data_IF_073249033416
#
_entry.id   IF_073249033416
#
_cell.length_a   1.000
_cell.length_b   1.000
_cell.length_c   1.000
_cell.angle_alpha   90.00
_cell.angle_beta   90.00
_cell.angle_gamma   90.00
#
_symmetry.space_group_name_H-M   'P 1'
#
loop_
_entity.id
_entity.type
_entity.pdbx_description
1 polymer ?
#
# COMPACT_ATOMS: atom_id res chain seq x y z
N UNK A 1 13.70 7.94 -16.59
CA UNK A 1 13.36 6.75 -15.99
C UNK A 1 13.71 6.68 -14.81
N UNK A 2 13.06 7.30 -13.67
CA UNK A 2 13.88 6.90 -12.01
C UNK A 2 13.88 5.38 -11.69
N UNK A 3 13.38 4.41 -12.19
CA UNK A 3 13.09 3.10 -11.04
C UNK A 3 13.51 2.16 -12.76
N UNK A 4 14.26 2.47 -13.23
CA UNK A 4 14.98 1.21 -14.57
C UNK A 4 15.81 0.37 -13.86
N UNK A 5 15.42 -0.92 -13.92
CA UNK A 5 16.08 -1.85 -13.74
C UNK A 5 15.58 -2.46 -12.39
N UNK A 6 14.09 -1.86 -11.65
CA UNK A 6 13.90 -1.68 -10.40
C UNK A 6 12.55 -2.86 -10.51
N UNK A 7 12.49 -3.58 -9.55
CA UNK A 7 10.94 -4.75 -9.05
C UNK A 7 10.39 -3.64 -8.01
N UNK A 8 9.21 -3.66 -8.84
CA UNK A 8 8.11 -3.13 -7.17
C UNK A 8 6.87 -4.33 -7.17
N UNK A 9 6.99 -4.45 -6.31
CA UNK A 9 5.92 -5.47 -5.46
C UNK A 9 4.65 -4.32 -5.22
N UNK A 10 3.27 -4.66 -5.41
CA UNK A 10 1.86 -3.68 -5.11
C UNK A 10 0.90 -4.78 -4.63
N UNK A 11 0.82 -4.64 -3.61
CA UNK A 11 -0.45 -5.44 -2.55
C UNK A 11 -1.65 -4.21 -2.96
N UNK A 12 -2.92 -5.32 -3.13
CA UNK A 12 -4.26 -4.23 -3.86
C UNK A 12 -4.34 -3.65 -4.89
N UNK A 13 -3.08 -4.40 -6.21
CA UNK A 13 -2.72 -3.48 -7.24
C UNK A 13 -3.87 -3.88 -8.42
N UNK A 14 -5.01 -4.07 -8.29
CA UNK A 14 -5.51 -4.35 -9.30
C UNK A 14 -6.92 -3.39 -9.67
N UNK A 15 -7.22 -2.08 -8.68
CA UNK A 15 -7.52 -1.20 -8.65
C UNK A 15 -7.28 0.18 -8.02
N UNK A 16 -7.79 1.56 -8.51
CA UNK A 16 -7.71 2.42 -7.20
C UNK A 16 -6.81 3.08 -7.18
N UNK A 17 -6.10 2.80 -5.74
CA UNK A 17 -4.77 3.70 -5.67
C UNK A 17 -3.74 2.46 -6.20
N UNK A 18 -4.00 1.62 -5.71
CA UNK A 18 -2.92 0.45 -5.96
C UNK A 18 -2.59 -0.07 -7.55
N UNK A 19 -3.47 0.49 -8.53
CA UNK A 19 -3.53 0.36 -9.71
C UNK A 19 -2.85 1.78 -10.65
N UNK A 20 -3.18 3.07 -9.81
CA UNK A 20 -2.51 4.14 -10.43
C UNK A 20 -1.06 4.23 -10.05
N UNK A 21 -0.74 3.43 -8.87
CA UNK A 21 0.78 3.14 -8.42
C UNK A 21 1.26 1.92 -9.23
N UNK A 22 0.88 1.06 -9.61
CA UNK A 22 1.41 0.03 -10.40
C UNK A 22 1.64 0.51 -11.74
N UNK A 23 0.99 1.32 -12.55
CA UNK A 23 1.12 2.64 -13.91
C UNK A 23 2.27 3.24 -13.95
N UNK A 24 2.12 4.21 -12.53
CA UNK A 24 2.77 5.04 -12.04
C UNK A 24 4.34 4.73 -12.16
N UNK A 25 5.12 3.50 -11.26
CA UNK A 25 6.28 3.31 -11.14
C UNK A 25 6.64 2.28 -12.71
N UNK A 26 5.34 1.63 -13.34
CA UNK A 26 5.97 1.31 -14.82
C UNK A 26 6.53 1.97 -15.63
N UNK A 27 5.33 3.33 -15.68
CA UNK A 27 5.93 4.46 -16.52
C UNK A 27 7.45 4.93 -15.92
N UNK A 28 8.18 4.74 -14.86
CA UNK A 28 9.16 4.95 -14.41
C UNK A 28 10.77 3.99 -14.63
N UNK A 29 9.91 3.48 -15.28
CA UNK A 29 11.12 2.22 -16.20
C UNK A 29 10.85 0.82 -15.07
N UNK A 30 9.95 0.57 -13.72
CA UNK A 30 9.71 -0.08 -13.14
C UNK A 30 9.64 -2.00 -13.37
N UNK A 31 9.60 -2.75 -13.57
CA UNK A 31 8.94 -3.99 -13.26
C UNK A 31 8.37 -4.17 -12.44
N UNK A 32 6.78 -4.84 -12.89
CA UNK A 32 5.93 -4.27 -11.38
C UNK A 32 5.06 -5.96 -11.57
N UNK A 33 5.35 -6.05 -9.72
CA UNK A 33 4.26 -6.97 -9.13
C UNK A 33 3.34 -6.71 -8.93
N UNK A 34 1.73 -7.22 -9.66
CA UNK A 34 0.81 -6.73 -8.92
C UNK A 34 -0.60 -7.83 -8.30
N UNK A 35 -0.36 -8.02 -7.01
CA UNK A 35 -1.50 -8.73 -6.29
C UNK A 35 -2.49 -8.35 -5.61
N UNK A 36 -3.44 -9.21 -5.71
CA UNK A 36 -5.00 -8.89 -5.16
C UNK A 36 -5.68 -9.96 -5.13
N UNK A 37 -7.03 -10.24 -4.24
CA UNK A 37 -7.45 -11.52 -4.64
C UNK A 37 -8.61 -11.81 -5.61
N UNK A 38 -8.87 -10.68 -6.48
CA UNK A 38 -9.54 -10.81 -7.58
C UNK A 38 -8.10 -10.97 -9.08
N UNK A 39 -8.34 -12.37 -9.17
CA UNK A 39 -7.48 -12.50 -10.27
C UNK A 39 -7.60 -11.56 -11.89
N UNK A 40 -8.98 -11.53 -12.24
CA UNK A 40 -8.55 -10.86 -13.60
C UNK A 40 -8.49 -9.15 -13.35
N UNK A 41 -8.82 -8.40 -12.12
CA UNK A 41 -8.37 -7.42 -11.98
C UNK A 41 -7.05 -6.91 -12.14
N UNK A 42 -6.25 -7.78 -11.41
CA UNK A 42 -4.49 -7.87 -11.46
C UNK A 42 -3.96 -8.25 -12.85
N UNK A 43 -4.02 -9.09 -13.79
CA UNK A 43 -3.94 -9.35 -14.65
C UNK A 43 -4.48 -8.52 -15.98
N UNK A 44 -5.34 -7.52 -16.14
CA UNK A 44 -5.67 -6.30 -16.33
C UNK A 44 -4.63 -5.46 -16.39
N UNK A 45 -4.44 -5.33 -15.32
CA UNK A 45 -2.83 -4.26 -14.77
C UNK A 45 -1.62 -4.66 -15.19
N UNK A 46 -1.94 -6.18 -15.16
CA UNK A 46 -0.52 -6.91 -15.92
C UNK A 46 0.05 -6.40 -17.25
N UNK A 47 -1.47 -6.80 -17.98
CA UNK A 47 -1.18 -6.15 -19.10
C UNK A 47 -0.95 -4.57 -19.64
N UNK A 48 -1.54 -3.83 -18.98
CA UNK A 48 -1.08 -1.98 -19.12
C UNK A 48 0.33 -2.10 -18.43
N UNK A 49 1.05 -2.60 -17.54
CA UNK A 49 2.48 -2.61 -17.80
C UNK A 49 2.96 -3.01 -18.89
N UNK A 50 2.64 -3.79 -19.30
CA UNK A 50 3.36 -4.75 -20.47
C UNK A 50 3.67 -3.66 -21.69
N UNK A 51 2.01 -3.31 -21.99
CA UNK A 51 1.80 -1.80 -22.66
C UNK A 51 2.87 -0.53 -22.86
N UNK A 52 3.29 -0.57 -21.50
CA UNK A 52 4.34 0.21 -21.13
C UNK A 52 6.00 -0.05 -21.58
N UNK A 53 5.93 -1.13 -21.75
CA UNK A 53 7.07 -2.05 -22.44
C UNK A 53 7.85 -2.35 -21.00
N UNK A 54 7.10 -2.32 -20.08
CA UNK A 54 8.04 -2.95 -18.88
C UNK A 54 7.23 -4.82 -18.36
N UNK A 55 8.02 -5.47 -17.99
CA UNK A 55 7.88 -6.28 -17.18
C UNK A 55 6.75 -6.50 -16.51
N UNK A 56 5.46 -7.66 -16.07
CA UNK A 56 4.63 -7.50 -15.25
C UNK A 56 4.36 -8.87 -14.94
N UNK A 57 4.00 -9.46 -13.48
CA UNK A 57 3.55 -10.34 -13.03
C UNK A 57 2.04 -9.95 -12.17
N UNK A 58 1.24 -10.91 -12.47
CA UNK A 58 0.09 -11.10 -11.75
C UNK A 58 -0.29 -11.99 -11.02
N UNK A 59 -0.03 -11.82 -9.04
CA UNK A 59 0.04 -13.05 -8.39
C UNK A 59 -1.07 -12.96 -7.54
N UNK A 60 -1.96 -13.77 -7.47
CA UNK A 60 -3.94 -13.54 -6.40
C UNK A 60 -3.40 -14.13 -5.07
N UNK A 61 -3.61 -13.01 -4.40
CA UNK A 61 -3.35 -13.54 -2.85
C UNK A 61 -4.04 -12.63 -1.79
N UNK A 62 -4.58 -13.63 -1.51
CA UNK A 62 -4.97 -12.42 0.16
C UNK A 62 -4.03 -12.03 1.40
N UNK A 63 -3.46 -10.92 1.31
CA UNK A 63 -2.62 -10.38 2.28
C UNK A 63 -2.91 -11.04 3.85
N UNK A 64 -4.05 -11.33 4.44
CA UNK A 64 -4.06 -11.80 5.36
C UNK A 64 -3.57 -13.25 5.92
N UNK A 65 -3.48 -14.11 5.00
CA UNK A 65 -2.63 -15.64 4.55
C UNK A 65 -1.34 -15.71 4.39
N UNK A 66 -0.55 -16.34 5.64
CA UNK A 66 0.59 -16.40 5.51
C UNK A 66 1.12 -17.01 4.58
N UNK A 67 0.79 -17.94 3.94
CA UNK A 67 1.05 -18.79 2.89
C UNK A 67 1.28 -18.74 1.67
N UNK A 68 -0.18 -17.52 1.33
CA UNK A 68 -0.12 -16.62 0.22
C UNK A 68 0.92 -15.74 0.05
N UNK A 69 1.20 -14.96 0.92
CA UNK A 69 2.12 -14.10 1.06
C UNK A 69 3.26 -14.76 0.89
N UNK A 70 3.56 -15.95 1.43
CA UNK A 70 5.25 -16.79 1.39
C UNK A 70 5.11 -16.91 0.12
N UNK A 71 3.93 -17.30 -1.03
CA UNK A 71 3.94 -17.67 -2.16
C UNK A 71 4.47 -16.52 -3.27
N UNK A 72 3.66 -15.85 -2.39
CA UNK A 72 3.57 -14.52 -4.03
C UNK A 72 5.24 -13.81 -3.95
N UNK A 73 5.96 -13.81 -2.54
CA UNK A 73 7.25 -13.10 -2.24
C UNK A 73 8.09 -14.24 -3.40
N UNK A 74 7.59 -15.69 -3.44
CA UNK A 74 8.83 -16.75 -3.51
C UNK A 74 8.54 -16.63 -5.09
N UNK A 75 7.36 -16.59 -5.85
CA UNK A 75 7.20 -16.50 -7.17
C UNK A 75 7.94 -15.15 -7.77
N UNK A 76 7.84 -14.69 -6.93
CA UNK A 76 8.37 -12.98 -7.50
C UNK A 76 9.69 -13.19 -7.51
N UNK A 77 10.68 -13.63 -6.64
CA UNK A 77 11.87 -13.99 -6.72
C UNK A 77 12.10 -14.79 -7.76
N UNK A 78 11.38 -15.90 -8.01
CA UNK A 78 11.63 -17.07 -8.88
C UNK A 78 11.96 -16.02 -10.64
N UNK A 79 11.08 -15.06 -10.26
CA UNK A 79 11.24 -14.24 -11.90
C UNK A 79 12.10 -13.50 -11.80
N UNK A 80 12.07 -12.90 -10.75
CA UNK A 80 13.12 -10.98 -10.65
C UNK A 80 14.17 -10.91 -10.16
N UNK A 81 14.33 -12.39 -9.36
CA UNK A 81 15.66 -12.62 -8.40
C UNK A 81 15.84 -11.68 -7.52
N UNK A 82 14.97 -10.69 -7.40
CA UNK A 82 15.14 -8.93 -6.69
C UNK A 82 13.81 -8.59 -5.92
N UNK A 83 13.04 -7.88 -5.16
CA UNK A 83 12.53 -6.76 -4.90
C UNK A 83 12.90 -5.76 -4.15
N UNK A 84 13.13 -4.46 -5.31
CA UNK A 84 13.37 -3.40 -4.49
C UNK A 84 12.39 -2.57 -3.56
N UNK A 85 11.06 -2.93 -4.14
CA UNK A 85 10.07 -2.02 -3.76
C UNK A 85 8.87 -2.51 -3.28
N UNK A 86 8.57 -2.35 -1.97
CA UNK A 86 7.33 -2.82 -1.53
C UNK A 86 6.34 -1.89 -1.20
N UNK A 87 5.34 -2.38 -2.23
CA UNK A 87 3.98 -1.46 -1.94
C UNK A 87 2.70 -2.20 -1.02
N UNK A 88 2.70 -1.51 0.30
CA UNK A 88 1.46 -2.00 1.41
C UNK A 88 0.58 -1.45 1.19
N UNK A 89 -0.30 -1.46 0.09
CA UNK A 89 -1.56 -0.61 -0.63
C UNK A 89 -2.71 -1.66 -0.70
N UNK A 90 -2.84 -2.97 -0.10
CA UNK A 90 -4.22 -3.89 0.05
C UNK A 90 -4.68 -3.91 1.66
N UNK A 91 -5.94 -3.09 1.27
CA UNK A 91 -7.05 -2.55 2.60
C UNK A 91 -8.15 -3.00 2.49
N UNK A 92 -9.05 -3.11 3.44
CA UNK A 92 -10.76 -3.24 3.89
C UNK A 92 -10.88 -2.28 4.69
N UNK A 93 -12.29 -1.79 4.66
CA UNK A 93 -13.04 -1.44 5.44
C UNK A 93 -14.27 -1.94 5.92
N UNK A 94 -14.83 -1.12 6.77
CA UNK A 94 -16.60 -1.88 6.76
C UNK A 94 -17.11 -0.99 6.91
N UNK A 95 -18.84 -1.38 6.48
CA UNK A 95 -19.57 0.11 6.71
C UNK A 95 -19.70 0.74 8.15
N UNK A 96 -20.65 1.47 8.41
CA UNK A 96 -20.58 2.40 8.97
C UNK A 96 -21.57 1.78 10.65
N UNK A 97 -20.23 1.40 11.29
CA UNK A 97 -20.85 0.36 13.02
C UNK A 97 -19.89 0.83 14.27
N UNK A 98 -21.45 1.43 14.86
CA UNK A 98 -20.42 1.76 16.47
C UNK A 98 -19.88 0.10 17.23
N UNK A 99 -18.71 0.76 17.64
CA UNK A 99 -17.85 -0.13 18.72
C UNK A 99 -19.25 -1.51 19.55
N UNK A 100 -20.41 -0.72 20.54
CA UNK A 100 -21.52 -1.79 20.98
C UNK A 100 -21.95 -2.91 19.80
N UNK A 101 -21.76 -2.50 18.46
CA UNK A 101 -22.99 -3.44 17.69
C UNK A 101 -21.88 -4.23 16.37
N UNK A 102 -20.49 -3.85 17.12
CA UNK A 102 -18.97 -4.54 16.14
C UNK A 102 -18.93 -6.30 16.65
N UNK A 103 -19.12 -6.97 16.02
CA UNK A 103 -18.48 -8.19 16.44
C UNK A 103 -16.74 -8.60 16.24
N UNK A 104 -16.57 -9.00 17.58
CA UNK A 104 -14.86 -9.83 17.21
C UNK A 104 -14.67 -9.87 15.68
N UNK A 105 -15.24 -11.24 15.09
CA UNK A 105 -14.91 -11.26 13.70
C UNK A 105 -14.62 -10.33 12.61
N UNK A 106 -15.58 -9.25 12.64
CA UNK A 106 -15.91 -7.93 11.99
C UNK A 106 -14.04 -7.28 11.55
N UNK A 107 -14.13 -7.14 13.20
CA UNK A 107 -12.95 -6.27 14.14
C UNK A 107 -11.41 -6.63 13.33
N UNK A 108 -11.56 -8.01 13.59
CA UNK A 108 -10.23 -8.81 13.42
C UNK A 108 -9.84 -8.81 11.88
N UNK A 109 -11.05 -9.20 10.87
CA UNK A 109 -10.97 -9.04 9.46
C UNK A 109 -10.32 -7.78 9.05
N UNK A 110 -10.75 -6.18 9.88
CA UNK A 110 -10.28 -5.39 9.16
C UNK A 110 -8.66 -5.08 10.07
N UNK A 111 -8.37 -6.01 10.83
CA UNK A 111 -6.55 -6.11 11.62
C UNK A 111 -5.74 -6.83 10.37
N UNK A 112 -6.41 -7.90 10.23
CA UNK A 112 -5.91 -9.24 9.25
C UNK A 112 -5.33 -8.09 8.31
N UNK A 113 -6.06 -7.82 7.45
CA UNK A 113 -6.03 -7.10 6.22
C UNK A 113 -4.85 -5.59 6.50
N UNK A 114 -5.46 -4.92 7.37
CA UNK A 114 -4.83 -3.41 7.27
C UNK A 114 -3.58 -3.33 7.95
N UNK A 115 -2.95 -4.30 8.99
CA UNK A 115 -1.65 -4.44 9.58
C UNK A 115 -1.50 -5.91 9.77
N UNK A 116 -1.94 -6.93 10.01
CA UNK A 116 -1.17 -8.22 9.93
C UNK A 116 -0.51 -8.74 8.23
N UNK A 117 -1.51 -8.21 6.93
CA UNK A 117 -0.93 -8.23 5.88
C UNK A 117 0.78 -7.33 5.59
N UNK A 118 0.77 -6.09 5.84
CA UNK A 118 1.81 -5.63 5.99
C UNK A 118 2.85 -5.93 6.45
N UNK A 119 2.63 -6.52 7.72
CA UNK A 119 3.68 -7.03 9.11
C UNK A 119 3.77 -8.82 7.99
N UNK A 120 3.18 -9.23 7.52
CA UNK A 120 3.59 -10.46 6.36
C UNK A 120 4.29 -9.92 5.99
N UNK A 121 4.00 -9.33 4.84
CA UNK A 121 4.61 -9.18 3.04
C UNK A 121 6.17 -8.19 3.97
N UNK A 122 6.10 -7.56 4.94
CA UNK A 122 7.51 -7.24 4.98
C UNK A 122 8.42 -7.62 5.66
N UNK A 123 7.89 -8.90 6.56
CA UNK A 123 8.55 -10.01 7.03
C UNK A 123 9.16 -10.90 5.97
N UNK A 124 8.31 -11.02 5.20
CA UNK A 124 8.51 -12.19 3.69
C UNK A 124 9.57 -11.37 2.93
N UNK A 125 9.84 -10.21 2.54
CA UNK A 125 10.36 -9.39 1.67
C UNK A 125 11.71 -8.80 2.34
N UNK A 126 11.59 -8.43 3.89
CA UNK A 126 12.94 -8.26 4.08
C UNK A 126 14.37 -9.21 4.30
N UNK A 127 14.60 -10.19 4.35
CA UNK A 127 15.60 -11.07 4.01
C UNK A 127 16.47 -10.77 2.67
N UNK A 128 15.53 -10.70 1.73
CA UNK A 128 15.63 -10.07 0.27
C UNK A 128 16.38 -8.87 0.41
N UNK A 129 15.61 -8.20 0.90
CA UNK A 129 16.20 -6.33 1.00
C UNK A 129 17.67 -6.15 1.76
N UNK A 130 17.62 -6.86 3.01
CA UNK A 130 18.86 -6.94 3.65
C UNK A 130 19.89 -7.28 2.98
N UNK A 131 19.79 -8.60 2.18
CA UNK A 131 20.88 -9.04 1.64
C UNK A 131 21.11 -8.10 0.72
N UNK A 132 20.58 -7.65 -0.12
CA UNK A 132 20.79 -6.34 -1.19
C UNK A 132 21.34 -5.30 -0.61
N UNK A 133 21.40 -5.10 0.59
CA UNK A 133 21.73 -4.05 1.14
C UNK A 133 20.71 -2.43 0.94
N UNK A 134 19.61 -2.81 -0.02
CA UNK A 134 18.99 -1.34 -0.32
C UNK A 134 17.02 -2.51 -0.43
N UNK A 135 16.49 -1.53 -0.02
CA UNK A 135 14.82 -1.64 -0.74
C UNK A 135 14.26 -0.06 0.09
N UNK A 136 13.03 0.12 -0.40
CA UNK A 136 11.89 1.11 -0.25
C UNK A 136 10.93 0.33 0.51
N UNK A 137 10.12 0.61 1.20
CA UNK A 137 8.32 -0.03 1.85
C UNK A 137 8.03 0.97 2.25
N UNK A 138 6.22 1.33 1.50
CA UNK A 138 5.82 1.98 1.30
C UNK A 138 4.40 1.79 2.16
N UNK A 139 3.87 1.82 3.27
CA UNK A 139 2.31 1.44 3.64
C UNK A 139 1.68 2.69 3.24
N UNK A 140 0.28 2.04 2.53
CA UNK A 140 -0.49 3.25 2.82
C UNK A 140 -1.73 3.13 3.93
N UNK A 141 -1.24 3.87 4.57
CA UNK A 141 -2.41 4.68 5.94
C UNK A 141 -3.15 5.47 4.96
N UNK A 142 -3.57 6.04 5.88
CA UNK A 142 -5.05 6.58 5.78
C UNK A 142 -4.99 7.99 6.66
N UNK A 143 -5.18 9.28 6.18
CA UNK A 143 -5.88 10.46 7.32
C UNK A 143 -6.62 10.13 8.30
N UNK A 144 -7.30 8.97 8.19
CA UNK A 144 -8.17 8.62 9.29
C UNK A 144 -7.24 7.60 10.20
N UNK A 145 -5.68 7.38 10.18
CA UNK A 145 -4.70 7.47 11.51
C UNK A 145 -4.59 7.97 12.24
N UNK A 146 -4.97 9.52 12.38
CA UNK A 146 -4.51 11.06 12.75
C UNK A 146 -5.67 11.37 13.52
N UNK A 147 -6.80 11.02 13.32
CA UNK A 147 -7.94 11.23 14.01
C UNK A 147 -9.14 10.27 14.34
N UNK A 148 -9.94 10.36 15.48
CA UNK A 148 -10.97 9.62 15.52
C UNK A 148 -12.24 10.07 14.69
N UNK A 149 -13.28 9.30 14.61
CA UNK A 149 -14.41 9.16 13.84
C UNK A 149 -15.38 8.20 14.71
N UNK A 150 -16.56 8.08 14.52
CA UNK A 150 -17.97 7.30 15.27
C UNK A 150 -17.86 6.43 14.48
N UNK A 151 -18.17 5.15 14.23
CA UNK A 151 -18.31 4.44 13.14
C UNK A 151 -17.63 3.74 12.62
N UNK A 152 -16.01 3.73 12.70
CA UNK A 152 -14.60 3.61 12.00
C UNK A 152 -13.59 3.13 12.90
N UNK A 153 -14.07 2.51 13.88
CA UNK A 153 -12.59 1.98 14.89
C UNK A 153 -11.71 1.09 14.13
N UNK A 154 -12.40 -0.14 13.99
CA UNK A 154 -11.55 -0.86 13.14
C UNK A 154 -10.68 -0.56 12.38
N UNK A 155 -11.07 0.12 11.20
CA UNK A 155 -9.99 1.01 10.46
C UNK A 155 -9.62 1.49 10.43
N UNK A 156 -9.68 3.00 11.64
CA UNK A 156 -8.43 3.75 11.68
C UNK A 156 -7.50 3.51 13.07
N UNK A 157 -8.12 2.60 14.13
CA UNK A 157 -7.10 2.23 15.14
C UNK A 157 -6.18 0.99 13.61
N UNK A 158 -6.65 0.25 12.92
CA UNK A 158 -5.43 -0.56 11.72
C UNK A 158 -4.96 0.40 11.29
N UNK A 159 -4.88 1.71 10.91
CA UNK A 159 -4.40 2.15 10.19
C UNK A 159 -3.49 3.35 10.97
N UNK A 160 -3.76 3.80 12.08
CA UNK A 160 -2.79 3.79 13.30
C UNK A 160 -2.05 2.78 13.57
N UNK A 161 -2.13 2.02 13.76
CA UNK A 161 -0.87 0.81 14.33
C UNK A 161 -0.22 0.46 13.39
N UNK A 162 -0.85 1.05 11.92
CA UNK A 162 0.56 0.63 10.64
C UNK A 162 1.16 1.74 10.55
N UNK A 163 0.77 3.07 11.07
CA UNK A 163 1.79 3.95 11.17
C UNK A 163 2.88 3.54 12.00
N UNK A 164 2.59 3.48 13.24
CA UNK A 164 3.82 2.63 14.48
C UNK A 164 4.24 1.42 14.12
N UNK A 165 3.74 0.46 12.99
CA UNK A 165 4.59 -0.15 12.29
C UNK A 165 5.63 0.27 11.69
N UNK A 166 5.50 1.49 10.65
CA UNK A 166 6.59 1.64 9.70
C UNK A 166 7.40 2.30 10.53
N UNK A 167 7.20 3.40 11.24
CA UNK A 167 8.13 3.74 12.57
C UNK A 167 9.34 3.06 13.08
N UNK A 168 8.74 1.75 13.83
CA UNK A 168 9.27 0.71 14.59
C UNK A 168 10.29 0.19 12.97
N UNK A 169 9.27 -0.34 12.00
CA UNK A 169 10.30 -1.05 10.94
C UNK A 169 11.23 -0.12 10.58
N UNK A 170 11.09 1.04 10.08
CA UNK A 170 12.64 1.99 10.15
C UNK A 170 13.67 2.08 10.58
N UNK A 171 13.13 2.19 11.94
CA UNK A 171 14.56 1.60 12.82
C UNK A 171 15.26 0.71 12.92
N UNK A 172 14.42 -0.21 12.74
CA UNK A 172 15.19 -1.36 12.75
C UNK A 172 15.98 -1.69 11.73
N UNK A 173 15.84 -1.56 10.45
CA UNK A 173 16.15 -1.86 9.08
C UNK A 173 17.14 -0.55 8.44
N UNK A 174 16.96 0.41 8.95
CA UNK A 174 17.88 1.33 8.22
C UNK A 174 19.49 1.13 8.37
N UNK A 175 20.01 0.47 8.94
CA UNK A 175 21.29 0.08 9.06
C UNK A 175 21.31 -0.61 7.87
N UNK A 176 20.67 -1.11 7.45
CA UNK A 176 20.59 -2.06 5.82
C UNK A 176 20.38 -1.38 4.22
N UNK A 177 20.27 -0.17 4.40
CA UNK A 177 19.83 1.16 3.42
C UNK A 177 18.51 0.99 2.74
N UNK A 178 17.39 0.35 3.71
CA UNK A 178 16.24 0.53 3.57
C UNK A 178 15.28 1.14 4.12
N UNK A 179 14.58 2.09 3.31
CA UNK A 179 13.68 3.00 3.97
C UNK A 179 11.95 2.80 3.96
N UNK A 180 11.83 3.20 5.02
CA UNK A 180 10.42 2.40 5.45
C UNK A 180 9.53 3.89 5.87
N UNK A 181 8.18 4.42 5.05
CA UNK A 181 7.78 5.14 4.86
C UNK A 181 5.88 4.97 5.15
N UNK A 182 5.40 5.57 4.93
CA UNK A 182 3.98 6.15 4.96
C UNK A 182 3.73 6.94 4.50
N UNK A 183 2.05 6.61 3.46
CA UNK A 183 1.70 7.90 2.81
C UNK A 183 0.07 7.50 3.89
N UNK A 184 -0.75 8.80 3.66
CA UNK A 184 -1.66 9.31 4.25
C UNK A 184 -2.90 9.72 4.01
N UNK A 185 -3.47 8.96 2.84
CA UNK A 185 -4.34 9.45 1.72
C UNK A 185 -5.83 10.23 2.51
N UNK A 186 -5.90 11.32 1.94
CA UNK A 186 -7.31 11.57 2.64
C UNK A 186 -9.08 11.18 1.51
N UNK A 187 -9.69 11.58 1.44
CA UNK A 187 -10.99 10.85 0.56
C UNK A 187 -10.60 10.77 -0.82
N UNK A 188 -10.22 9.49 -1.61
CA UNK A 188 -9.52 9.45 -2.85
C UNK A 188 -10.90 8.86 -3.59
N UNK A 189 -10.82 9.03 -4.89
CA UNK A 189 -12.11 8.71 -5.79
C UNK A 189 -11.45 6.98 -5.89
N UNK A 190 -12.50 6.25 -5.30
CA UNK A 190 -12.04 4.84 -5.30
C UNK A 190 -13.20 4.30 -4.96
N UNK A 191 -13.54 2.63 -5.55
CA UNK A 191 -14.76 1.89 -4.84
C UNK A 191 -14.70 1.74 -3.54
N UNK A 192 -13.95 1.81 -2.85
CA UNK A 192 -14.18 1.89 -1.37
C UNK A 192 -14.54 2.92 -0.77
N UNK A 193 -13.99 4.37 -1.58
CA UNK A 193 -15.01 5.70 -0.86
C UNK A 193 -15.98 5.42 -1.21
N UNK A 194 -16.38 5.32 -2.71
CA UNK A 194 -17.81 5.34 -3.00
C UNK A 194 -18.81 4.38 -1.52
N UNK A 195 -18.31 3.04 -1.83
CA UNK A 195 -18.83 2.08 -1.15
C UNK A 195 -19.11 2.82 0.62
N UNK A 196 -18.50 3.76 1.26
CA UNK A 196 -18.39 3.97 2.52
C UNK A 196 -19.10 5.61 2.77
N UNK A 197 -19.17 6.12 1.65
CA UNK A 197 -19.56 8.02 1.49
C UNK A 197 -20.76 7.68 2.16
N UNK A 198 -21.83 6.86 1.76
CA UNK A 198 -23.60 7.22 1.93
C UNK A 198 -24.26 7.89 2.12
N UNK A 199 -23.42 9.46 0.99
CA UNK A 199 -24.07 10.62 0.46
C UNK A 199 -23.50 11.62 1.54
N UNK A 200 -22.21 10.98 1.99
CA UNK A 200 -21.45 12.53 2.37
C UNK A 200 -20.78 13.19 1.61
N UNK A 201 -21.21 14.19 1.38
CA UNK A 201 -20.18 14.96 -0.18
C UNK A 201 -19.29 15.16 0.51
N UNK A 202 -17.97 15.03 0.22
CA UNK A 202 -16.57 15.45 -0.19
C UNK A 202 -16.58 16.53 -1.10
N UNK A 203 -15.89 17.66 -1.00
CA UNK A 203 -16.09 18.71 -1.25
C UNK A 203 -15.09 18.45 -2.76
N UNK A 204 -13.74 18.19 -2.49
CA UNK A 204 -13.20 17.28 -4.11
C UNK A 204 -12.58 16.02 -3.08
N UNK A 205 -12.46 14.75 -4.40
CA UNK A 205 -11.96 13.71 -3.94
C UNK A 205 -10.43 13.55 -4.70
N UNK A 206 -9.62 13.13 -3.91
CA UNK A 206 -8.44 13.38 -4.66
C UNK A 206 -8.18 12.24 -5.92
N UNK A 207 -7.55 12.13 -6.75
CA UNK A 207 -7.54 10.95 -7.58
C UNK A 207 -6.17 10.06 -7.41
N UNK A 208 -6.56 8.73 -7.52
CA UNK A 208 -5.31 8.10 -7.36
C UNK A 208 -4.14 7.86 -7.85
N UNK A 209 -4.08 8.69 -9.04
CA UNK A 209 -2.94 9.33 -9.41
C UNK A 209 -1.82 10.74 -9.07
N UNK A 210 -2.59 10.92 -8.19
CA UNK A 210 -2.39 11.95 -7.20
C UNK A 210 -1.70 11.68 -5.46
N UNK A 211 -1.88 10.45 -5.49
CA UNK A 211 -1.27 9.57 -4.72
C UNK A 211 -0.31 8.67 -4.97
N UNK A 212 -0.40 8.24 -6.33
CA UNK A 212 0.65 7.43 -7.13
C UNK A 212 1.73 8.53 -7.15
N UNK A 213 1.84 9.22 -7.35
CA UNK A 213 3.13 10.23 -7.53
C UNK A 213 3.72 10.63 -5.91
N UNK A 214 3.14 10.96 -5.44
CA UNK A 214 3.74 10.65 -3.39
C UNK A 214 4.34 9.19 -3.36
N UNK A 215 3.93 8.46 -3.91
CA UNK A 215 4.50 7.04 -4.09
C UNK A 215 5.72 6.70 -4.56
N UNK A 216 5.90 7.09 -6.16
CA UNK A 216 6.41 7.25 -7.11
C UNK A 216 7.88 8.23 -6.43
N UNK A 217 7.78 9.45 -5.42
CA UNK A 217 8.95 10.13 -5.32
C UNK A 217 9.50 9.43 -3.77
N UNK A 218 8.55 8.54 -2.83
CA UNK A 218 9.04 7.86 -1.89
C UNK A 218 9.97 6.56 -2.78
N UNK A 219 9.51 5.90 -3.82
CA UNK A 219 10.37 4.63 -4.56
C UNK A 219 11.65 5.33 -5.01
N UNK A 220 11.66 6.70 -5.48
CA UNK A 220 13.02 6.67 -6.14
C UNK A 220 14.20 6.72 -5.13
N UNK A 221 15.31 7.56 -5.87
CA UNK A 221 16.27 8.20 -5.30
C UNK A 221 16.34 9.33 -4.55
N UNK A 222 14.94 10.41 -4.69
CA UNK A 222 14.70 11.44 -4.64
C UNK A 222 14.26 11.79 -3.37
N UNK A 223 14.12 10.54 -2.64
CA UNK A 223 13.71 10.95 -1.11
C UNK A 223 14.98 9.77 -0.23
N UNK A 224 15.97 9.87 -0.80
CA UNK A 224 17.10 9.03 -0.36
C UNK A 224 17.42 9.71 1.59
N UNK A 225 16.97 10.48 1.94
CA UNK A 225 16.99 11.53 3.38
C UNK A 225 15.91 10.96 3.90
N UNK A 226 14.81 10.25 3.31
CA UNK A 226 13.35 10.20 4.10
C UNK A 226 13.20 8.53 4.53
N UNK A 227 12.99 8.69 5.52
CA UNK A 227 12.82 7.20 6.17
C UNK A 227 12.07 7.66 8.17
N UNK A 228 11.32 6.37 8.41
CA UNK A 228 10.78 6.79 9.31
C UNK A 228 9.39 7.99 9.10
N UNK A 229 9.03 8.22 8.11
CA UNK A 229 8.27 9.24 7.84
C UNK A 229 6.56 8.79 7.87
N UNK A 230 5.68 9.58 7.88
CA UNK A 230 4.53 9.47 7.29
C UNK A 230 3.62 10.77 6.66
N UNK A 231 3.54 11.18 5.57
CA UNK A 231 3.60 11.53 4.45
C UNK A 231 1.80 12.10 4.40
N UNK A 232 1.29 13.49 4.66
CA UNK A 232 0.10 13.29 4.77
C UNK A 232 -0.34 14.03 3.43
N UNK A 233 -1.39 13.11 2.50
CA UNK A 233 -1.53 13.29 1.08
C UNK A 233 -3.43 13.46 0.99
N UNK A 234 -3.52 14.79 1.80
CA UNK A 234 -5.09 15.48 2.11
C UNK A 234 -5.98 16.18 1.23
N UNK A 235 -4.53 16.96 0.30
CA UNK A 235 -5.97 17.52 -1.19
C UNK A 235 -6.28 18.92 0.07
N UNK A 236 -7.08 19.26 -0.37
CA UNK A 236 -8.20 20.29 0.14
C UNK A 236 -8.94 20.00 0.96
N UNK A 237 -8.85 18.81 1.34
CA UNK A 237 -9.91 17.85 2.22
C UNK A 237 -9.22 17.94 3.77
N UNK A 238 -8.29 18.50 3.93
CA UNK A 238 -6.85 18.86 4.97
C UNK A 238 -8.21 19.39 6.34
N UNK A 239 -8.86 18.56 7.56
CA UNK A 239 -9.46 18.33 8.60
C UNK A 239 -8.46 19.53 9.67
N UNK A 240 -7.27 19.63 9.39
CA UNK A 240 -6.21 20.41 10.27
C UNK A 240 -6.34 21.64 10.29
N UNK A 241 -7.05 22.05 9.01
CA UNK A 241 -6.54 23.49 8.93
C UNK A 241 -8.15 23.74 8.52
N UNK A 242 -9.54 23.55 9.18
CA UNK A 242 -10.64 23.97 9.54
C UNK A 242 -10.47 25.14 10.09
#
# INVERSE_FOLDING_TARGET
MKLTGKVAMITGGGRGIGRAIALSLAGEGASVVVSARTGPEIEEVAREVEKQGQKSLALQADVSREEDVKNMIGETLKVFERVDILVNNAGTNLPYRNVVDLTLAEWNRVLEVNLDGPFLCCRAVLPTMIQQRSGKIINISSIGARYGAAGRSPYRSSKAALLQLTYCLAAEVKQYGIDVNAVCPGPTDTRMMKDIARGSLFPALIRPEEIAEVVLFLASQHSSAITGTAIDAFGSNNPLFR
#
